data_IF_410772755986
#
_entry.id   IF_410772755986
#
_cell.length_a   1.000
_cell.length_b   1.000
_cell.length_c   1.000
_cell.angle_alpha   90.00
_cell.angle_beta   90.00
_cell.angle_gamma   90.00
#
_symmetry.space_group_name_H-M   'P 1'
#
loop_
_entity.id
_entity.type
_entity.pdbx_description
1 polymer ?
#
# COMPACT_ATOMS: atom_id res chain seq x y z
N UNK A 1 20.77 3.10 -1.54
CA UNK A 1 20.28 4.29 -0.52
C UNK A 1 19.19 4.27 0.42
N UNK A 2 19.62 5.12 1.57
CA UNK A 2 18.42 4.69 2.57
C UNK A 2 19.12 3.86 3.96
N UNK A 3 20.63 3.44 3.98
CA UNK A 3 20.90 2.49 5.20
C UNK A 3 20.81 2.94 6.43
N UNK A 4 20.32 3.86 6.79
CA UNK A 4 20.22 4.43 8.17
C UNK A 4 18.59 4.77 8.32
N UNK A 5 17.61 4.77 7.25
CA UNK A 5 16.19 5.32 7.57
C UNK A 5 15.39 4.59 8.89
N UNK A 6 15.81 5.57 9.93
CA UNK A 6 14.84 4.58 11.41
C UNK A 6 13.68 4.01 11.17
N UNK A 7 13.61 3.03 11.69
CA UNK A 7 12.70 1.64 11.60
C UNK A 7 10.94 2.28 11.48
N UNK A 8 11.13 3.14 12.84
CA UNK A 8 10.40 4.20 13.17
C UNK A 8 9.18 5.30 11.94
N UNK A 9 10.00 5.48 10.96
CA UNK A 9 9.90 6.18 9.68
C UNK A 9 9.59 4.54 8.76
N UNK A 10 9.84 3.96 8.47
CA UNK A 10 9.52 2.81 7.76
C UNK A 10 8.49 2.10 7.90
N UNK A 11 8.10 1.50 9.41
CA UNK A 11 6.86 1.54 9.71
C UNK A 11 5.67 2.85 9.62
N UNK A 12 6.38 3.84 9.76
CA UNK A 12 5.11 4.98 9.15
C UNK A 12 4.28 4.95 7.98
N UNK A 13 5.58 4.93 6.66
CA UNK A 13 5.44 4.39 5.56
C UNK A 13 4.92 3.54 5.04
N UNK A 14 5.32 2.56 5.45
CA UNK A 14 4.33 0.98 5.60
C UNK A 14 2.92 1.15 5.58
N UNK A 15 2.80 2.00 7.14
CA UNK A 15 0.86 2.12 7.39
C UNK A 15 0.72 2.94 6.22
N UNK A 16 1.02 4.20 5.78
CA UNK A 16 0.54 4.88 4.98
C UNK A 16 -0.11 4.01 3.82
N UNK A 17 1.27 3.23 3.46
CA UNK A 17 0.46 2.26 2.26
C UNK A 17 -0.13 1.17 2.38
N UNK A 18 -0.31 0.63 3.37
CA UNK A 18 -1.35 -0.28 3.34
C UNK A 18 -2.69 0.61 3.60
N UNK A 19 -2.92 1.64 4.19
CA UNK A 19 -4.08 2.39 4.42
C UNK A 19 -4.53 2.85 2.50
N UNK A 20 -3.70 3.56 2.03
CA UNK A 20 -3.92 3.70 0.70
C UNK A 20 -4.36 2.46 -0.12
N UNK A 21 -3.98 1.61 0.11
CA UNK A 21 -4.31 0.10 -0.51
C UNK A 21 -5.56 -0.48 -0.53
N UNK A 22 -6.16 -0.06 1.41
CA UNK A 22 -7.69 -0.39 1.27
C UNK A 22 -8.47 0.41 0.90
N UNK A 23 -8.25 1.50 1.09
CA UNK A 23 -8.56 2.96 0.22
C UNK A 23 -8.93 2.30 -0.85
N UNK A 24 -7.83 2.22 -2.34
CA UNK A 24 -7.87 1.93 -3.50
C UNK A 24 -8.66 0.61 -3.58
N UNK A 25 -8.74 -0.01 -2.84
CA UNK A 25 -9.74 -1.39 -2.62
C UNK A 25 -10.99 -1.07 -2.86
N UNK A 26 -11.65 0.17 -2.01
CA UNK A 26 -12.62 -0.06 -1.56
C UNK A 26 -13.07 1.14 -2.63
N UNK A 27 -12.56 2.17 -3.21
CA UNK A 27 -12.53 2.69 -4.97
C UNK A 27 -12.63 2.34 -5.72
N UNK A 28 -11.64 0.92 -5.65
CA UNK A 28 -12.00 0.22 -7.13
C UNK A 28 -13.40 -0.84 -6.98
N UNK A 29 -13.95 -1.57 -5.77
CA UNK A 29 -14.80 -1.67 -5.40
C UNK A 29 -16.20 -0.69 -6.22
N UNK A 30 -16.29 0.20 -5.20
CA UNK A 30 -17.26 1.07 -5.73
C UNK A 30 -17.59 1.30 -7.13
N UNK A 31 -16.41 1.47 -7.80
CA UNK A 31 -16.22 1.66 -9.67
C UNK A 31 -17.12 0.58 -10.05
N UNK A 32 -16.53 -0.83 -9.51
CA UNK A 32 -17.13 -1.85 -10.53
C UNK A 32 -18.42 -1.73 -10.16
N UNK A 33 -19.28 -1.55 -8.99
CA UNK A 33 -20.65 -1.60 -8.57
C UNK A 33 -21.29 -1.09 -9.70
N UNK A 34 -20.76 0.37 -10.21
CA UNK A 34 -21.27 1.27 -10.58
C UNK A 34 -21.47 0.85 -12.33
N UNK A 35 -20.68 -0.30 -12.52
CA UNK A 35 -20.20 -0.70 -13.84
C UNK A 35 -18.89 -0.05 -14.46
N UNK A 36 -18.14 0.55 -14.03
CA UNK A 36 -16.73 0.96 -14.54
C UNK A 36 -15.42 0.04 -14.36
N UNK A 37 -14.86 -0.44 -15.15
CA UNK A 37 -13.81 -1.47 -14.88
C UNK A 37 -12.24 -0.88 -15.33
N UNK A 38 -12.09 0.02 -14.04
CA UNK A 38 -10.60 0.16 -13.89
C UNK A 38 -9.97 -0.75 -13.11
N UNK A 39 -9.43 -1.48 -13.67
CA UNK A 39 -8.62 -2.63 -13.42
C UNK A 39 -7.27 -2.27 -13.02
N UNK A 40 -7.35 -0.87 -13.26
CA UNK A 40 -6.02 -0.04 -13.21
C UNK A 40 -5.65 0.34 -11.48
N UNK A 41 -6.79 0.57 -10.58
CA UNK A 41 -7.15 1.23 -9.71
C UNK A 41 -6.72 -0.42 -8.33
N UNK A 42 -7.63 -1.68 -9.14
CA UNK A 42 -6.87 -2.73 -8.44
C UNK A 42 -5.88 -2.93 -8.47
N UNK A 43 -4.92 -2.85 -9.43
CA UNK A 43 -3.54 -3.21 -9.72
C UNK A 43 -2.94 -2.30 -8.81
N UNK A 44 -2.94 -0.98 -8.49
CA UNK A 44 -2.61 -0.10 -7.80
C UNK A 44 -2.85 -0.63 -6.17
N UNK A 45 -3.41 -0.55 -5.77
CA UNK A 45 -4.18 -0.92 -4.39
C UNK A 45 -3.41 -2.30 -4.37
N UNK A 46 -2.86 -3.70 -5.07
CA UNK A 46 -2.16 -4.79 -4.69
C UNK A 46 -0.88 -3.80 -4.47
N UNK A 47 -0.47 -3.17 -5.22
CA UNK A 47 1.61 -3.19 -5.29
C UNK A 47 0.90 -2.18 -4.30
N UNK A 48 0.41 -1.12 -3.55
CA UNK A 48 0.51 -0.39 -2.69
C UNK A 48 0.85 -1.33 -1.14
N UNK A 49 -0.53 -2.40 -1.19
CA UNK A 49 -0.31 -3.14 -0.16
C UNK A 49 1.20 -4.16 -0.51
N UNK A 50 1.83 -4.42 -0.98
CA UNK A 50 3.18 -5.09 -1.24
C UNK A 50 3.92 -4.26 -1.11
N UNK A 51 3.91 -2.75 -1.68
CA UNK A 51 5.03 -2.11 -1.09
C UNK A 51 4.95 -1.74 0.67
N UNK A 52 3.73 -1.35 1.02
CA UNK A 52 3.43 -1.48 2.46
C UNK A 52 3.98 -2.32 3.46
N UNK A 53 3.64 -3.90 3.28
CA UNK A 53 4.46 -5.00 3.80
C UNK A 53 6.09 -4.91 3.34
N UNK A 54 6.78 -4.58 2.16
CA UNK A 54 8.14 -5.06 2.25
C UNK A 54 8.70 -3.48 3.28
N UNK A 55 8.23 -2.44 3.22
CA UNK A 55 8.30 -1.19 3.91
C UNK A 55 8.06 -1.88 5.69
N UNK A 56 7.47 -2.60 5.86
CA UNK A 56 7.11 -3.06 7.16
C UNK A 56 8.21 -4.08 7.72
N UNK A 57 8.66 -4.60 6.78
CA UNK A 57 9.24 -6.01 6.97
C UNK A 57 10.41 -5.36 6.93
N UNK A 58 11.13 -4.49 6.38
CA UNK A 58 12.47 -3.79 6.43
C UNK A 58 12.63 -3.27 7.58
N UNK A 59 11.07 -3.28 8.24
CA UNK A 59 11.63 -2.11 9.91
C UNK A 59 11.40 -2.96 10.78
N UNK A 60 11.26 -4.88 10.97
CA UNK A 60 11.11 -5.70 11.59
C UNK A 60 12.54 -6.45 11.71
N UNK A 61 13.37 -6.40 10.24
CA UNK A 61 14.81 -6.86 10.31
C UNK A 61 15.26 -6.04 10.89
N UNK A 62 15.59 -5.14 11.69
CA UNK A 62 16.31 -4.12 12.69
C UNK A 62 17.80 -4.86 12.62
#
# INVERSE_FOLDING_TARGET
MFKNLDYRIRYAIGIVFIMGSLFGGLVGYDLKSVGQQYNHIWVLSIVALYAGIDWISKAMEK
#
